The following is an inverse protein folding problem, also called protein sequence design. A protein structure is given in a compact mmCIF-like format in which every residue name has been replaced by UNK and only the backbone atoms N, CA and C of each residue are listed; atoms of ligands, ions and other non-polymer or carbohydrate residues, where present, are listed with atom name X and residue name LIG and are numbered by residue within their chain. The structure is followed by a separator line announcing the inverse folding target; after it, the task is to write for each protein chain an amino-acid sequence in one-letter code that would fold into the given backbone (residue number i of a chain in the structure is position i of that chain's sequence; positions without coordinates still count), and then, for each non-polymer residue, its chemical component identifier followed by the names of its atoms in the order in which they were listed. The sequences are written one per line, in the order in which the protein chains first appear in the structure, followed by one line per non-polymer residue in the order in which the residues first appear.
data_IF_698125890198
#
_entry.id   IF_698125890198
#
_cell.length_a   1.000
_cell.length_b   1.000
_cell.length_c   1.000
_cell.angle_alpha   90.00
_cell.angle_beta   90.00
_cell.angle_gamma   90.00
#
_symmetry.space_group_name_H-M   'P 1'
#
loop_
_entity.id
_entity.type
_entity.pdbx_description
1 polymer ?
#
# COMPACT_ATOMS: atom_id res chain seq x y z
N UNK A 1 12.74 -24.73 -4.88
CA UNK A 1 11.32 -24.03 -4.14
C UNK A 1 11.35 -22.85 -4.33
N UNK A 2 10.11 -22.23 -4.29
CA UNK A 2 10.25 -20.82 -4.62
C UNK A 2 10.11 -20.28 -3.29
N UNK A 3 10.51 -18.78 -2.71
CA UNK A 3 10.67 -18.24 -2.00
C UNK A 3 9.07 -17.82 -1.50
N UNK A 4 9.04 -17.88 -0.55
CA UNK A 4 7.23 -17.46 -0.11
C UNK A 4 6.74 -16.20 -0.23
N UNK A 5 6.20 -15.68 -0.62
CA UNK A 5 5.81 -14.45 -0.40
C UNK A 5 5.45 -13.75 0.48
N UNK A 6 5.82 -14.54 1.86
CA UNK A 6 5.43 -13.84 2.58
C UNK A 6 7.16 -13.26 3.65
N UNK A 7 8.30 -14.28 2.98
CA UNK A 7 9.61 -14.13 3.41
C UNK A 7 9.76 -12.85 2.84
N UNK A 8 9.60 -12.54 1.38
CA UNK A 8 9.86 -11.75 0.90
C UNK A 8 9.16 -10.17 1.47
N UNK A 9 7.67 -10.24 1.58
CA UNK A 9 7.68 -9.49 2.38
C UNK A 9 8.17 -8.75 3.33
N UNK A 10 8.33 -9.90 4.60
CA UNK A 10 8.88 -9.22 5.39
C UNK A 10 10.45 -8.79 5.55
N UNK A 11 11.28 -9.77 4.53
CA UNK A 11 12.48 -8.61 3.95
C UNK A 11 12.18 -7.32 3.36
N UNK A 12 11.20 -6.93 2.58
CA UNK A 12 11.04 -5.61 1.72
C UNK A 12 10.60 -4.55 3.03
N UNK A 13 9.54 -5.29 3.96
CA UNK A 13 9.31 -4.42 4.86
C UNK A 13 10.33 -4.19 6.35
N UNK A 14 11.33 -4.53 6.40
CA UNK A 14 12.30 -4.56 7.25
C UNK A 14 13.45 -3.74 6.51
N UNK A 15 13.62 -3.37 5.37
CA UNK A 15 14.56 -3.22 4.37
C UNK A 15 13.60 -1.26 4.43
N UNK A 16 12.52 -1.40 4.07
CA UNK A 16 11.64 -0.09 3.99
C UNK A 16 11.58 0.65 5.21
N UNK A 17 11.81 -0.18 6.71
CA UNK A 17 11.41 0.18 7.94
C UNK A 17 13.22 0.92 7.88
N UNK A 18 14.08 0.45 7.40
CA UNK A 18 15.47 0.64 7.94
C UNK A 18 15.77 2.27 6.71
N UNK A 19 14.70 2.53 6.00
CA UNK A 19 15.45 4.08 5.28
C UNK A 19 15.32 3.60 3.49
N UNK A 20 14.98 2.23 2.88
CA UNK A 20 15.33 1.86 2.11
C UNK A 20 13.87 2.07 0.78
N UNK A 21 14.26 3.03 0.43
CA UNK A 21 13.03 3.79 -0.48
C UNK A 21 12.05 3.08 -1.65
N UNK A 22 13.65 2.04 -2.19
CA UNK A 22 13.51 1.66 -3.02
C UNK A 22 12.45 0.21 -2.95
N UNK A 23 13.07 -0.36 -1.59
CA UNK A 23 12.34 -1.55 -1.28
C UNK A 23 10.87 -1.00 -1.17
N UNK A 24 10.35 0.01 -0.38
CA UNK A 24 9.48 0.29 -0.40
C UNK A 24 8.13 0.39 -1.51
N UNK A 25 8.74 0.86 -2.46
CA UNK A 25 8.61 1.03 -3.92
C UNK A 25 8.10 -0.70 -3.95
N UNK A 26 8.94 -1.43 -4.23
CA UNK A 26 8.67 -2.63 -4.92
C UNK A 26 7.46 -3.00 -3.95
N UNK A 27 7.71 -3.13 -2.37
CA UNK A 27 6.20 -3.36 -1.62
C UNK A 27 5.01 -2.91 -1.72
N UNK A 28 5.07 -1.56 -2.49
CA UNK A 28 3.85 -0.98 -2.68
C UNK A 28 3.40 -1.34 -4.22
N UNK A 29 4.08 -1.86 -4.75
CA UNK A 29 3.57 -2.15 -6.07
C UNK A 29 3.23 -3.50 -6.48
N UNK A 30 3.98 -4.63 -4.68
CA UNK A 30 3.21 -5.37 -4.78
C UNK A 30 1.42 -5.68 -4.95
N UNK A 31 0.81 -4.43 -4.17
CA UNK A 31 -0.40 -4.30 -3.79
C UNK A 31 -1.48 -3.30 -4.29
N UNK A 32 -0.34 -2.55 -5.54
CA UNK A 32 -1.01 -1.46 -5.98
C UNK A 32 -2.81 -2.00 -7.03
N UNK A 33 -2.29 -2.90 -7.37
CA UNK A 33 -3.71 -3.19 -7.71
C UNK A 33 -4.80 -3.85 -7.09
N UNK A 34 -4.02 -4.66 -6.01
CA UNK A 34 -5.15 -4.62 -5.25
C UNK A 34 -5.76 -3.30 -4.58
N UNK A 35 -4.72 -2.41 -4.35
CA UNK A 35 -5.42 -1.61 -3.38
C UNK A 35 -6.20 -0.46 -4.22
N UNK A 36 -5.85 -0.46 -5.82
CA UNK A 36 -6.92 0.30 -6.17
C UNK A 36 -7.96 -0.51 -6.96
N UNK A 37 -8.37 -1.85 -6.76
CA UNK A 37 -9.65 -2.20 -6.55
C UNK A 37 -10.59 -1.87 -5.56
N UNK A 38 -9.78 -2.30 -4.39
CA UNK A 38 -10.24 -1.80 -3.04
C UNK A 38 -10.76 -0.40 -2.90
N UNK A 39 -10.08 0.80 -3.13
CA UNK A 39 -10.09 2.01 -3.27
C UNK A 39 -11.30 2.01 -4.15
N UNK A 40 -11.58 1.55 -5.80
CA UNK A 40 -12.89 1.78 -6.47
C UNK A 40 -14.27 1.08 -5.74
N UNK A 41 -14.25 0.09 -5.11
CA UNK A 41 -15.52 -0.44 -4.68
C UNK A 41 -15.77 0.42 -3.64
N UNK A 42 -14.72 1.47 -2.61
CA UNK A 42 -15.38 2.08 -1.96
C UNK A 42 -16.04 3.13 -2.38
N UNK A 43 -15.46 3.82 -3.57
CA UNK A 43 -15.83 4.88 -4.07
C UNK A 43 -17.41 5.03 -4.81
N UNK A 44 -17.93 5.97 -4.69
CA UNK A 44 -19.47 6.47 -4.92
C UNK A 44 -19.29 6.46 -6.64
N UNK A 45 -20.11 6.40 -7.02
CA UNK A 45 -19.91 6.70 -8.86
C UNK A 45 -19.63 8.16 -9.17
N UNK A 46 -20.50 9.22 -8.64
CA UNK A 46 -19.97 10.48 -8.37
C UNK A 46 -18.46 10.87 -8.05
N UNK A 47 -18.18 9.95 -7.14
CA UNK A 47 -16.75 10.51 -6.45
C UNK A 47 -15.36 9.52 -7.79
N UNK A 48 -16.16 8.65 -8.24
CA UNK A 48 -15.32 7.64 -9.46
C UNK A 48 -15.12 8.56 -11.09
N UNK A 49 -15.87 9.38 -10.99
CA UNK A 49 -16.20 10.35 -11.99
C UNK A 49 -15.25 11.90 -11.87
N UNK A 50 -15.00 11.84 -10.52
CA UNK A 50 -14.13 13.00 -10.23
C UNK A 50 -12.71 12.91 -9.87
N UNK A 51 -12.64 11.78 -9.70
CA UNK A 51 -11.39 11.36 -8.56
C UNK A 51 -10.70 10.17 -9.47
N UNK A 52 -9.50 10.57 -10.07
CA UNK A 52 -8.60 9.66 -10.40
C UNK A 52 -7.98 8.25 -9.39
N UNK A 53 -7.98 7.43 -9.76
CA UNK A 53 -7.80 6.50 -8.55
C UNK A 53 -5.90 6.44 -8.45
N UNK A 54 -5.59 6.97 -9.66
CA UNK A 54 -4.15 7.03 -9.90
C UNK A 54 -3.71 7.89 -9.16
N UNK A 55 -4.55 9.51 -8.78
CA UNK A 55 -3.95 10.06 -8.14
C UNK A 55 -4.31 9.59 -6.47
N UNK A 56 -5.30 9.12 -6.10
CA UNK A 56 -5.25 8.27 -4.73
C UNK A 56 -4.61 7.32 -4.34
N UNK A 57 -3.85 6.72 -5.33
CA UNK A 57 -2.94 5.94 -5.25
C UNK A 57 -1.34 6.90 -4.91
N UNK A 58 -1.20 7.65 -6.28
CA UNK A 58 0.00 8.39 -5.16
C UNK A 58 -0.07 8.95 -4.27
N UNK A 59 -0.89 9.28 -3.55
CA UNK A 59 -1.49 9.97 -2.00
C UNK A 59 -1.36 8.89 -1.00
N UNK A 60 -1.60 8.06 -1.42
CA UNK A 60 -1.52 6.62 -0.54
C UNK A 60 0.07 6.48 -0.42
N UNK A 61 1.00 6.46 -1.39
CA UNK A 61 2.33 6.26 -1.60
C UNK A 61 3.12 7.28 -0.12
N UNK A 62 2.51 8.05 -0.90
CA UNK A 62 3.44 9.42 -0.22
C UNK A 62 3.12 8.93 1.55
N UNK A 63 1.78 8.70 1.78
CA UNK A 63 1.43 9.13 2.85
C UNK A 63 1.77 8.14 3.71
N UNK A 64 2.24 6.73 3.02
CA UNK A 64 2.24 5.76 3.47
C UNK A 64 3.62 5.59 3.72
N UNK A 65 4.66 5.71 3.12
CA UNK A 65 6.07 5.98 2.84
C UNK A 65 6.77 7.16 4.21
N UNK A 66 5.60 8.11 4.85
CA UNK A 66 5.89 8.86 5.65
C UNK A 66 5.39 8.78 6.45
N UNK A 67 4.72 7.24 7.20
CA UNK A 67 4.00 6.57 8.05
C UNK A 67 4.56 5.36 8.34
N UNK A 68 5.72 4.69 8.00
CA UNK A 68 5.84 2.99 7.97
C UNK A 68 6.46 3.19 8.93
N UNK A 69 6.78 3.97 9.60
CA UNK A 69 7.73 3.75 11.27
C UNK A 69 5.86 3.05 11.98
N UNK A 70 5.10 3.17 11.73
CA UNK A 70 3.74 3.04 12.87
C UNK A 70 3.22 1.66 12.26
N UNK A 71 3.43 1.35 10.99
CA UNK A 71 3.09 0.07 10.69
C UNK A 71 3.83 -0.76 11.43
N UNK A 72 2.62 -1.50 12.03
CA UNK A 72 3.01 -3.22 13.28
C UNK A 72 2.73 -4.06 12.54
N UNK A 73 2.67 -4.66 11.59
CA UNK A 73 2.77 -5.99 10.62
C UNK A 73 3.93 -5.95 10.13
N UNK A 74 4.01 -7.11 9.42
CA UNK A 74 5.27 -7.52 8.92
C UNK A 74 4.55 -8.39 7.51
N UNK A 75 3.63 -8.64 7.55
CA UNK A 75 3.12 -10.12 6.46
C UNK A 75 2.43 -8.98 5.49
N UNK A 76 1.96 -9.53 4.17
CA UNK A 76 1.13 -9.69 3.15
C UNK A 76 -0.03 -8.70 3.38
N UNK A 77 -0.58 -9.56 4.26
CA UNK A 77 -1.93 -9.09 4.50
C UNK A 77 -2.23 -8.29 5.41
N UNK A 78 -1.22 -7.91 6.57
CA UNK A 78 -1.14 -7.05 7.44
C UNK A 78 -0.97 -5.45 6.95
N UNK A 79 -0.07 -6.04 5.62
CA UNK A 79 0.41 -4.53 5.03
C UNK A 79 -0.90 -3.76 3.84
N UNK A 80 -1.07 -4.72 3.53
CA UNK A 80 -2.43 -4.65 2.28
C UNK A 80 -3.36 -3.60 2.95
N UNK A 81 -4.14 -4.31 4.40
CA UNK A 81 -4.95 -4.04 5.19
C UNK A 81 -4.52 -2.40 5.78
N UNK A 82 -3.32 -2.09 6.07
CA UNK A 82 -2.82 -0.44 6.44
C UNK A 82 -2.93 0.31 5.14
N UNK A 83 -2.56 -0.34 4.50
CA UNK A 83 -2.70 0.65 3.11
C UNK A 83 -4.09 1.30 2.72
N UNK A 84 -4.50 -0.32 3.24
CA UNK A 84 -6.31 0.09 2.84
C UNK A 84 -6.72 0.95 3.77
N UNK A 85 -6.37 1.38 4.56
CA UNK A 85 -6.55 2.20 5.67
C UNK A 85 -6.41 3.30 5.67
N UNK A 86 -5.52 3.67 5.14
CA UNK A 86 -4.75 5.20 4.91
C UNK A 86 -5.11 5.33 3.82
N UNK A 87 -5.38 4.62 2.60
CA UNK A 87 -6.13 4.98 1.31
C UNK A 87 -7.60 5.50 1.70
N UNK A 88 -8.31 5.08 2.33
CA UNK A 88 -9.78 4.96 3.37
C UNK A 88 -9.94 6.57 3.25
N UNK A 89 -9.05 7.04 4.25
CA UNK A 89 -8.96 8.31 4.76
C UNK A 89 -9.12 9.26 4.20
N UNK A 90 -8.41 9.33 2.62
CA UNK A 90 -8.22 9.97 1.68
C UNK A 90 -9.88 10.24 0.58
N UNK A 91 -10.63 9.28 0.77
CA UNK A 91 -11.65 8.81 -0.03
C UNK A 91 -12.83 10.00 0.32
#
# INVERSE_FOLDING_TARGET
MQPSEGAETRRLVAKARAGDLAAFTQLFDRHRELLRLGLRAQMSPALRQKADSDDLLQETFLTASQSLQEFRGNDAGSFARWLQVIAARRV
#
